data_IF_135470552476
#
_entry.id   IF_135470552476
#
_cell.length_a   1.000
_cell.length_b   1.000
_cell.length_c   1.000
_cell.angle_alpha   90.00
_cell.angle_beta   90.00
_cell.angle_gamma   90.00
#
_symmetry.space_group_name_H-M   'P 1'
#
loop_
_entity.id
_entity.type
_entity.pdbx_description
1 polymer ?
#
# COMPACT_ATOMS: atom_id res chain seq x y z
N UNK A 1 -27.68 -4.70 -30.16
CA UNK A 1 -26.51 -5.58 -29.41
C UNK A 1 -26.31 -4.96 -27.85
N UNK A 2 -27.05 -5.72 -27.14
CA UNK A 2 -27.49 -4.97 -25.40
C UNK A 2 -25.70 -4.66 -25.28
N UNK A 3 -25.30 -3.69 -24.43
CA UNK A 3 -24.40 -2.90 -23.99
C UNK A 3 -24.00 -4.13 -22.99
N UNK A 4 -22.58 -4.34 -22.90
CA UNK A 4 -21.99 -4.79 -21.40
C UNK A 4 -22.64 -4.35 -20.67
N UNK A 5 -23.14 -5.17 -19.67
CA UNK A 5 -23.23 -4.65 -17.93
C UNK A 5 -22.13 -3.82 -17.34
N UNK A 6 -22.26 -2.44 -16.67
CA UNK A 6 -21.07 -2.11 -15.97
C UNK A 6 -20.79 -2.87 -15.06
N UNK A 7 -19.61 -3.88 -14.80
CA UNK A 7 -19.54 -4.44 -13.37
C UNK A 7 -18.35 -3.89 -12.54
N UNK A 8 -17.85 -2.75 -11.67
CA UNK A 8 -16.97 -2.63 -11.27
C UNK A 8 -16.22 -3.48 -10.69
N UNK A 9 -14.67 -3.23 -10.94
CA UNK A 9 -14.18 -4.54 -10.08
C UNK A 9 -14.23 -4.37 -8.65
N UNK A 10 -14.65 -5.85 -7.76
CA UNK A 10 -15.08 -5.69 -6.22
C UNK A 10 -13.56 -6.29 -6.30
N UNK A 11 -12.81 -5.80 -5.09
CA UNK A 11 -11.25 -6.26 -4.72
C UNK A 11 -11.29 -6.41 -3.26
N UNK A 12 -11.47 -7.85 -2.53
CA UNK A 12 -11.23 -7.94 -1.28
C UNK A 12 -9.89 -8.32 -0.50
N UNK A 13 -10.20 -8.55 0.42
CA UNK A 13 -9.18 -8.57 1.65
C UNK A 13 -7.71 -9.73 0.87
N UNK A 14 -6.34 -8.91 1.07
CA UNK A 14 -5.26 -9.94 1.01
C UNK A 14 -5.49 -11.20 2.12
N UNK A 15 -5.05 -12.02 1.76
CA UNK A 15 -4.44 -13.11 2.85
C UNK A 15 -3.67 -12.84 3.43
N UNK A 16 -2.90 -12.70 5.27
CA UNK A 16 -1.99 -12.57 6.07
C UNK A 16 -1.18 -13.89 5.23
N UNK A 17 0.24 -13.65 4.83
CA UNK A 17 0.62 -15.30 4.51
C UNK A 17 2.07 -15.23 5.26
N UNK A 18 2.72 -14.27 5.99
CA UNK A 18 3.56 -14.48 6.68
C UNK A 18 2.85 -13.64 8.38
N UNK A 19 3.85 -14.48 9.59
CA UNK A 19 3.73 -13.81 11.19
C UNK A 19 5.15 -14.43 11.65
N UNK A 20 5.80 -13.35 12.28
CA UNK A 20 7.10 -13.50 13.41
C UNK A 20 7.99 -13.08 12.55
N UNK A 21 8.93 -13.85 13.34
CA UNK A 21 10.94 -13.28 12.72
C UNK A 21 11.00 -13.88 11.02
N UNK A 22 11.50 -12.99 10.23
CA UNK A 22 11.69 -12.82 8.85
C UNK A 22 13.08 -13.34 8.46
N UNK A 23 14.20 -12.41 9.54
CA UNK A 23 15.16 -11.72 9.39
C UNK A 23 16.27 -12.09 10.53
N UNK A 24 17.50 -12.35 10.74
CA UNK A 24 17.88 -11.97 11.64
C UNK A 24 19.92 -11.56 11.29
N UNK A 25 20.62 -10.95 11.93
CA UNK A 25 21.80 -10.33 11.46
C UNK A 25 22.16 -10.03 12.83
N UNK A 26 23.83 -9.88 12.81
CA UNK A 26 24.44 -9.48 13.57
C UNK A 26 25.59 -8.08 13.07
N UNK A 27 25.85 -6.95 13.97
CA UNK A 27 26.76 -6.07 13.77
C UNK A 27 26.85 -5.51 14.90
N UNK A 28 28.22 -5.17 14.18
CA UNK A 28 29.48 -4.38 16.13
C UNK A 28 29.41 -5.39 17.15
N UNK A 29 28.89 -6.46 17.54
CA UNK A 29 28.41 -7.12 18.79
C UNK A 29 27.02 -7.07 18.82
N UNK A 30 26.39 -6.77 18.42
CA UNK A 30 24.82 -6.68 18.49
C UNK A 30 23.99 -7.51 17.97
N UNK A 31 22.49 -7.93 18.15
CA UNK A 31 22.10 -9.30 17.05
C UNK A 31 20.53 -8.47 16.87
N UNK A 32 20.40 -8.65 15.58
CA UNK A 32 19.31 -7.50 14.90
C UNK A 32 18.23 -8.86 14.71
N UNK A 33 17.08 -8.48 14.58
CA UNK A 33 16.15 -9.23 13.70
C UNK A 33 15.39 -8.49 13.57
N UNK A 34 14.25 -8.68 12.01
CA UNK A 34 12.60 -8.62 11.78
C UNK A 34 12.03 -9.04 11.93
N UNK A 35 11.10 -8.81 12.77
CA UNK A 35 9.52 -9.29 13.11
C UNK A 35 8.26 -8.64 12.57
N UNK A 36 7.77 -9.52 11.71
CA UNK A 36 6.27 -8.69 11.24
C UNK A 36 5.41 -9.44 12.44
N UNK A 37 4.61 -8.18 12.90
CA UNK A 37 3.46 -8.00 13.46
C UNK A 37 2.40 -8.21 13.01
N UNK A 38 1.14 -8.44 13.81
CA UNK A 38 -0.30 -7.85 13.11
C UNK A 38 -0.61 -6.09 13.76
N UNK A 39 -0.53 -5.42 11.98
CA UNK A 39 -1.12 -3.98 12.63
C UNK A 39 -1.87 -3.97 13.30
N UNK A 40 -1.19 -2.84 14.23
CA UNK A 40 -2.41 -2.78 14.87
C UNK A 40 -3.59 -1.36 15.02
N UNK A 41 -3.25 -1.10 13.82
CA UNK A 41 -3.74 0.54 13.47
C UNK A 41 -4.37 0.29 12.34
N UNK A 42 -5.71 1.00 13.04
CA UNK A 42 -7.09 1.01 12.68
C UNK A 42 -6.95 2.01 11.31
N UNK A 43 -5.57 3.04 11.75
CA UNK A 43 -5.65 4.12 10.75
C UNK A 43 -3.85 4.16 10.21
N UNK A 44 -3.49 4.21 9.45
CA UNK A 44 -1.97 4.80 9.23
C UNK A 44 -1.52 6.27 9.15
N UNK A 45 -0.34 6.57 9.50
CA UNK A 45 -0.27 7.77 9.11
C UNK A 45 0.88 7.37 7.30
N UNK A 46 0.18 8.51 6.45
CA UNK A 46 0.51 8.34 5.40
C UNK A 46 2.25 8.55 5.26
N UNK A 47 2.54 9.85 5.60
CA UNK A 47 4.02 10.38 6.09
C UNK A 47 4.86 9.08 6.61
N UNK A 48 4.75 8.12 6.89
CA UNK A 48 5.06 6.92 8.02
C UNK A 48 5.15 5.70 7.38
N UNK A 49 4.14 5.44 6.40
CA UNK A 49 3.90 4.12 5.64
C UNK A 49 5.16 3.65 4.55
N UNK A 50 6.27 2.89 4.34
CA UNK A 50 6.73 2.67 3.07
C UNK A 50 6.55 2.67 1.84
N UNK A 51 5.27 2.70 1.71
CA UNK A 51 3.85 2.85 0.69
C UNK A 51 4.26 4.65 0.16
N UNK A 52 3.93 4.64 -0.94
CA UNK A 52 4.01 6.09 -1.59
C UNK A 52 3.23 5.33 -3.02
N UNK A 53 1.67 5.99 -2.78
CA UNK A 53 0.50 6.09 -3.95
C UNK A 53 1.23 6.95 -5.01
N UNK A 54 1.57 5.90 -6.22
CA UNK A 54 2.40 6.36 -7.60
C UNK A 54 0.95 7.35 -8.44
N UNK A 55 -0.10 7.22 -7.90
CA UNK A 55 -1.24 7.89 -9.17
C UNK A 55 -2.69 7.97 -8.03
N UNK A 56 -3.08 9.01 -8.48
CA UNK A 56 -4.55 9.49 -8.72
C UNK A 56 -5.47 8.46 -8.42
N UNK A 57 -6.23 8.74 -7.10
CA UNK A 57 -7.63 7.86 -7.07
C UNK A 57 -8.51 8.97 -6.08
N UNK A 58 -9.46 8.39 -6.77
CA UNK A 58 -10.67 9.15 -6.87
C UNK A 58 -11.83 8.40 -6.03
N UNK A 59 -11.61 8.54 -4.62
CA UNK A 59 -12.71 8.30 -3.67
C UNK A 59 -13.93 8.44 -3.46
N UNK A 60 -15.42 8.04 -3.55
CA UNK A 60 -16.08 8.80 -2.84
C UNK A 60 -16.71 8.09 -1.38
N UNK A 61 -16.91 8.71 -0.41
CA UNK A 61 -17.32 8.76 0.94
C UNK A 61 -18.10 9.68 1.67
N UNK A 62 -18.47 9.66 2.74
CA UNK A 62 -19.28 11.14 3.90
C UNK A 62 -18.46 11.78 3.78
N UNK A 63 -18.85 13.22 4.21
CA UNK A 63 -17.65 14.71 4.10
C UNK A 63 -16.81 14.20 5.32
N UNK A 64 -16.66 12.91 5.86
CA UNK A 64 -15.26 13.27 6.90
C UNK A 64 -14.95 12.00 5.99
N UNK A 65 -15.07 11.09 4.61
CA UNK A 65 -13.92 9.88 4.51
C UNK A 65 -13.22 10.48 3.47
N UNK A 66 -12.80 11.69 3.26
CA UNK A 66 -11.83 12.09 2.24
C UNK A 66 -10.70 10.80 2.82
N UNK A 67 -10.25 10.09 1.92
CA UNK A 67 -8.72 9.74 1.40
C UNK A 67 -8.14 10.27 0.60
N UNK A 68 -7.30 10.78 0.36
CA UNK A 68 -6.66 11.76 -0.33
C UNK A 68 -5.78 11.03 -1.53
N UNK A 69 -5.91 11.01 -2.37
CA UNK A 69 -5.27 10.32 -3.67
C UNK A 69 -3.73 10.94 -3.90
N UNK A 70 -2.21 10.75 -4.03
CA UNK A 70 -1.56 11.30 -4.06
C UNK A 70 -1.09 11.89 -5.65
N UNK A 71 -1.19 13.39 -5.67
CA UNK A 71 -0.78 14.58 -6.87
C UNK A 71 0.46 14.58 -7.21
N UNK A 72 1.24 13.94 -8.25
CA UNK A 72 2.28 14.71 -8.20
C UNK A 72 2.25 16.33 -9.09
N UNK A 73 0.67 16.76 -9.77
CA UNK A 73 1.19 17.59 -10.61
C UNK A 73 0.10 18.47 -9.92
N UNK A 74 0.14 19.52 -9.93
CA UNK A 74 -1.34 20.66 -9.74
C UNK A 74 -2.29 20.00 -10.83
N UNK A 75 -2.15 19.48 -11.92
CA UNK A 75 -3.33 19.19 -13.47
C UNK A 75 -3.78 17.54 -12.49
N UNK A 76 -3.03 16.77 -12.45
CA UNK A 76 -3.40 15.65 -11.79
C UNK A 76 -4.27 15.96 -10.51
N UNK A 77 -4.27 16.86 -9.56
CA UNK A 77 -4.92 17.37 -8.39
C UNK A 77 -6.46 17.75 -9.08
N UNK A 78 -6.20 18.69 -10.58
CA UNK A 78 -7.60 19.14 -10.69
C UNK A 78 -8.27 18.00 -11.55
N UNK A 79 -7.50 17.14 -11.87
CA UNK A 79 -8.58 15.35 -12.80
C UNK A 79 -8.88 14.94 -11.58
N UNK A 80 -8.52 14.44 -10.60
CA UNK A 80 -9.26 13.24 -8.74
C UNK A 80 -10.23 14.90 -8.83
N UNK A 81 -10.38 15.75 -8.79
CA UNK A 81 -11.39 16.40 -8.13
C UNK A 81 -12.79 16.38 -9.01
N UNK A 82 -12.29 16.29 -10.42
CA UNK A 82 -13.17 16.39 -11.47
C UNK A 82 -13.57 14.60 -11.38
N UNK A 83 -13.23 14.04 -11.06
CA UNK A 83 -13.18 12.49 -11.06
C UNK A 83 -14.61 12.29 -9.82
N UNK A 84 -13.62 13.20 -9.24
CA UNK A 84 -14.72 12.93 -7.55
C UNK A 84 -15.83 13.44 -7.77
N UNK A 85 -15.94 14.60 -8.32
CA UNK A 85 -17.30 15.54 -8.78
C UNK A 85 -18.28 14.31 -9.32
N UNK A 86 -17.63 13.67 -10.44
CA UNK A 86 -18.58 13.03 -11.29
C UNK A 86 -19.01 12.00 -10.67
N UNK A 87 -18.46 11.38 -9.97
CA UNK A 87 -18.97 9.83 -9.20
C UNK A 87 -19.76 10.65 -8.17
N UNK A 88 -19.83 11.71 -7.76
CA UNK A 88 -21.09 12.25 -7.00
C UNK A 88 -21.91 12.64 -7.16
N UNK A 89 -21.99 13.17 -8.42
CA UNK A 89 -23.17 13.50 -9.25
C UNK A 89 -23.87 12.46 -10.27
N UNK A 90 -22.90 11.67 -10.78
CA UNK A 90 -23.77 10.79 -11.72
C UNK A 90 -22.60 8.99 -11.57
N UNK A 91 -22.18 8.93 -10.29
CA UNK A 91 -21.92 7.58 -10.55
C UNK A 91 -20.51 7.03 -10.98
N UNK A 92 -20.42 6.17 -10.59
CA UNK A 92 -18.90 5.57 -10.83
C UNK A 92 -19.28 5.16 -11.65
N UNK A 93 -19.94 4.75 -13.27
CA UNK A 93 -20.12 4.13 -14.01
C UNK A 93 -19.76 5.52 -14.93
N UNK A 94 -20.47 7.16 -14.65
CA UNK A 94 -20.43 7.88 -16.10
C UNK A 94 -18.81 8.11 -15.44
N UNK A 95 -18.45 8.23 -13.97
CA UNK A 95 -16.79 8.81 -14.11
C UNK A 95 -15.74 7.83 -15.09
N UNK A 96 -16.21 6.70 -14.61
CA UNK A 96 -14.86 5.43 -15.54
C UNK A 96 -15.18 6.55 -16.88
N UNK A 97 -16.34 6.61 -17.42
CA UNK A 97 -16.10 6.53 -18.93
C UNK A 97 -15.62 8.22 -19.49
N UNK A 98 -16.28 9.09 -18.08
CA UNK A 98 -15.25 10.20 -18.80
C UNK A 98 -13.57 10.22 -18.88
N UNK A 99 -13.20 9.53 -17.59
CA UNK A 99 -12.20 9.21 -17.71
C UNK A 99 -11.06 8.64 -19.28
N UNK A 100 -12.01 7.41 -18.90
CA UNK A 100 -11.05 6.77 -20.45
C UNK A 100 -11.68 7.52 -21.77
N UNK A 101 -12.81 8.25 -21.69
CA UNK A 101 -12.69 9.00 -23.42
C UNK A 101 -11.78 10.16 -22.92
N UNK A 102 -11.69 10.91 -21.93
CA UNK A 102 -10.71 12.21 -21.78
C UNK A 102 -9.22 12.19 -21.50
N UNK A 103 -8.78 11.27 -20.36
CA UNK A 103 -7.72 10.63 -20.00
C UNK A 103 -6.94 9.25 -20.11
N UNK A 104 -7.45 8.73 -19.62
CA UNK A 104 -6.88 7.60 -19.83
C UNK A 104 -7.56 5.88 -20.25
N UNK A 105 -7.85 5.45 -21.30
CA UNK A 105 -8.52 4.46 -21.69
C UNK A 105 -8.50 2.86 -20.97
N UNK A 106 -7.29 3.03 -20.58
CA UNK A 106 -7.21 1.88 -19.39
C UNK A 106 -7.70 1.98 -17.96
N UNK A 107 -8.20 3.24 -17.63
CA UNK A 107 -8.59 3.52 -16.44
C UNK A 107 -9.59 2.38 -15.83
N UNK A 108 -9.14 2.13 -14.48
CA UNK A 108 -9.90 1.10 -13.80
C UNK A 108 -10.83 1.56 -12.75
N UNK A 109 -11.94 1.45 -12.95
CA UNK A 109 -12.67 1.71 -11.57
C UNK A 109 -12.99 0.07 -10.67
N UNK A 110 -13.62 0.53 -9.45
CA UNK A 110 -12.83 -0.02 -8.19
C UNK A 110 -14.23 0.13 -7.14
N UNK A 111 -14.82 -1.19 -6.26
CA UNK A 111 -15.67 -0.61 -5.02
C UNK A 111 -15.15 -1.56 -4.31
N UNK A 112 -14.76 -1.06 -2.76
CA UNK A 112 -14.75 -1.96 -1.63
C UNK A 112 -15.58 -1.76 -0.65
N UNK A 113 -16.53 -2.99 -0.46
CA UNK A 113 -17.17 -3.29 0.25
C UNK A 113 -17.38 -3.37 1.94
N UNK A 114 -16.12 -3.54 2.53
CA UNK A 114 -15.75 -4.05 3.51
C UNK A 114 -15.08 -3.04 4.11
N UNK A 115 -14.96 -2.19 4.00
CA UNK A 115 -13.85 -1.00 4.98
C UNK A 115 -14.06 -0.01 6.31
N UNK A 116 -13.27 0.21 6.96
CA UNK A 116 -14.12 0.56 8.37
C UNK A 116 -14.91 1.87 7.56
N UNK A 117 -14.97 3.01 6.59
CA UNK A 117 -15.08 3.98 6.27
C UNK A 117 -16.21 3.88 5.18
N UNK A 118 -17.03 2.15 5.37
CA UNK A 118 -18.16 1.92 4.75
C UNK A 118 -17.82 1.61 2.93
N UNK A 119 -18.86 1.55 2.21
CA UNK A 119 -18.20 1.22 0.64
C UNK A 119 -17.67 2.37 0.19
N UNK A 120 -16.58 2.02 -0.66
CA UNK A 120 -15.80 3.20 -0.90
C UNK A 120 -15.90 2.79 -2.64
N UNK A 121 -16.21 4.02 -3.14
CA UNK A 121 -16.00 3.44 -4.96
C UNK A 121 -14.62 4.67 -5.13
N UNK A 122 -14.18 3.90 -6.37
CA UNK A 122 -12.85 5.19 -6.95
C UNK A 122 -12.60 4.04 -8.56
N UNK A 123 -11.95 5.00 -8.82
CA UNK A 123 -10.95 4.96 -10.35
C UNK A 123 -9.76 5.53 -10.21
N UNK A 124 -9.25 4.26 -10.39
CA UNK A 124 -7.27 4.53 -10.99
C UNK A 124 -7.10 4.85 -12.09
N UNK A 125 -6.14 5.82 -12.40
CA UNK A 125 -5.73 6.37 -13.71
C UNK A 125 -4.70 6.71 -13.58
N UNK A 126 -3.94 7.50 -14.88
CA UNK A 126 -3.15 8.09 -15.53
C UNK A 126 -1.49 7.41 -15.33
N UNK A 127 -1.69 5.82 -15.93
CA UNK A 127 -0.73 4.69 -15.83
C UNK A 127 -0.40 4.46 -17.45
N UNK A 128 -1.41 4.82 -17.59
CA UNK A 128 -2.02 4.12 -19.32
C UNK A 128 -1.47 2.00 -19.42
N UNK A 129 -1.72 1.80 -18.10
CA UNK A 129 -1.60 0.23 -18.44
C UNK A 129 -2.86 -0.24 -17.24
N UNK A 130 -3.41 -1.02 -17.37
CA UNK A 130 -4.74 -1.60 -16.94
C UNK A 130 -4.08 -2.35 -15.63
N UNK A 131 -2.96 -3.44 -15.99
CA UNK A 131 -2.57 -3.70 -14.95
C UNK A 131 -2.37 -3.51 -13.57
N UNK A 132 -1.11 -2.10 -14.12
CA UNK A 132 -1.03 -1.17 -12.85
C UNK A 132 -1.96 -0.46 -12.16
N UNK A 133 -2.86 -0.29 -12.64
CA UNK A 133 -4.83 0.30 -12.09
C UNK A 133 -5.08 -0.69 -11.30
N UNK A 134 -5.00 -1.64 -12.02
CA UNK A 134 -5.22 -2.48 -10.92
C UNK A 134 -5.01 -2.92 -9.62
N UNK A 135 -3.46 -2.69 -9.73
CA UNK A 135 -2.46 -3.31 -8.17
C UNK A 135 -2.69 -1.89 -7.40
N UNK A 136 -2.60 -0.79 -8.23
CA UNK A 136 -2.81 0.45 -7.50
C UNK A 136 -3.81 0.40 -6.72
N UNK A 137 -5.23 0.20 -7.61
CA UNK A 137 -6.39 0.26 -6.96
C UNK A 137 -6.92 -1.08 -5.97
N UNK A 138 -6.10 -1.85 -5.58
CA UNK A 138 -5.64 -2.67 -4.30
C UNK A 138 -5.04 -2.29 -3.34
N UNK A 139 -3.60 -1.93 -3.69
CA UNK A 139 -2.57 -0.86 -2.66
C UNK A 139 -3.66 -0.28 -1.76
N UNK A 140 -4.22 0.76 -2.50
CA UNK A 140 -5.27 1.66 -2.13
C UNK A 140 -6.10 0.73 -0.91
N UNK A 141 -6.72 0.01 -1.39
CA UNK A 141 -8.20 -0.84 -0.93
C UNK A 141 -7.18 -1.03 0.41
N UNK A 142 -5.97 -2.24 0.58
CA UNK A 142 -5.36 -2.43 1.53
C UNK A 142 -5.28 -1.49 2.46
N UNK A 143 -4.72 0.07 2.06
CA UNK A 143 -4.65 0.89 2.60
C UNK A 143 -6.22 1.64 3.55
N UNK A 144 -7.13 1.20 2.57
CA UNK A 144 -8.60 1.25 3.14
C UNK A 144 -9.10 0.18 4.45
N UNK A 145 -8.49 -1.09 4.18
CA UNK A 145 -9.06 -2.06 4.81
C UNK A 145 -8.34 -2.05 6.12
N UNK A 146 -7.12 -1.55 6.46
CA UNK A 146 -6.34 -1.36 7.50
C UNK A 146 -5.58 -3.31 7.28
N UNK A 147 -5.48 -3.20 5.82
CA UNK A 147 -4.28 -4.60 5.60
C UNK A 147 -3.32 -4.81 5.64
N UNK A 148 -2.25 -4.35 6.59
CA UNK A 148 -0.94 -3.74 6.79
C UNK A 148 -0.64 -5.23 7.64
N UNK A 149 0.82 -5.34 7.58
CA UNK A 149 1.97 -5.82 8.16
C UNK A 149 2.96 -4.97 8.82
N UNK A 150 3.03 -4.78 9.90
CA UNK A 150 3.74 -4.27 11.04
C UNK A 150 5.48 -4.97 11.01
N UNK A 151 6.09 -4.20 10.13
CA UNK A 151 7.66 -5.10 10.07
C UNK A 151 8.50 -4.20 10.92
N UNK A 152 8.95 -4.99 12.04
CA UNK A 152 9.65 -4.18 13.22
C UNK A 152 11.12 -4.39 13.15
N UNK A 153 12.19 -3.46 12.77
CA UNK A 153 13.11 -3.72 13.25
C UNK A 153 13.57 -3.74 15.20
N UNK A 154 14.53 -4.91 15.47
CA UNK A 154 14.26 -5.07 16.80
C UNK A 154 15.86 -5.63 16.96
N UNK A 155 16.78 -4.82 18.55
CA UNK A 155 17.79 -5.41 18.73
C UNK A 155 18.23 -6.12 20.12
N UNK A 156 18.67 -7.19 20.47
CA UNK A 156 18.37 -7.81 21.46
C UNK A 156 19.10 -6.90 22.94
N UNK A 157 18.40 -6.98 23.68
CA UNK A 157 19.30 -6.05 24.88
C UNK A 157 19.06 -7.24 25.71
N UNK A 158 20.03 -7.80 26.53
CA UNK A 158 19.76 -9.13 27.60
C UNK A 158 18.70 -9.83 27.26
N UNK A 159 17.65 -10.26 27.96
CA UNK A 159 16.80 -11.25 27.50
C UNK A 159 15.27 -10.48 26.58
N UNK A 160 15.80 -9.27 26.82
CA UNK A 160 14.25 -8.78 25.46
C UNK A 160 14.93 -8.48 24.65
N UNK A 161 13.63 -8.11 23.41
CA UNK A 161 13.92 -7.58 21.92
C UNK A 161 13.19 -6.19 22.20
N UNK A 162 14.02 -5.26 21.61
CA UNK A 162 13.55 -3.73 21.82
C UNK A 162 13.45 -3.36 20.66
N UNK A 163 12.42 -2.42 19.94
CA UNK A 163 12.13 -1.93 18.95
C UNK A 163 13.07 -1.00 18.66
N UNK A 164 13.61 -1.13 17.18
CA UNK A 164 14.46 0.19 16.94
C UNK A 164 13.59 1.23 16.13
N UNK A 165 13.35 0.48 15.02
CA UNK A 165 12.33 1.00 13.82
C UNK A 165 11.15 0.31 13.09
N UNK A 166 10.05 0.45 12.74
CA UNK A 166 9.66 -0.17 12.13
C UNK A 166 8.48 0.67 10.66
N UNK A 167 8.02 0.59 10.42
CA UNK A 167 7.13 0.45 8.84
C UNK A 167 6.03 -0.33 8.84
N UNK A 168 4.42 0.54 8.75
CA UNK A 168 3.45 -0.15 8.05
C UNK A 168 3.86 -0.54 6.68
N UNK A 169 3.47 -1.99 6.17
CA UNK A 169 3.25 -2.14 5.02
C UNK A 169 2.57 -3.11 4.30
N UNK A 170 1.71 -2.70 3.21
CA UNK A 170 0.86 -3.39 2.57
C UNK A 170 0.90 -4.80 2.34
N UNK A 171 -0.27 -5.61 2.67
CA UNK A 171 0.16 -6.98 2.74
C UNK A 171 0.86 -7.12 1.03
N UNK A 172 0.24 -6.89 0.09
CA UNK A 172 0.35 -6.83 -1.36
C UNK A 172 1.77 -6.77 -1.46
N UNK A 173 2.46 -5.67 -1.36
CA UNK A 173 3.53 -5.41 -1.25
C UNK A 173 4.68 -5.99 -0.35
N UNK A 174 4.25 -6.49 0.48
CA UNK A 174 4.64 -7.52 1.71
C UNK A 174 5.22 -8.93 1.10
N UNK A 175 4.03 -9.24 0.17
CA UNK A 175 4.17 -10.06 -0.39
C UNK A 175 4.54 -10.45 -1.78
N UNK A 176 4.87 -8.99 -2.44
CA UNK A 176 5.67 -9.25 -3.55
C UNK A 176 6.98 -8.95 -4.12
N UNK A 177 7.77 -8.96 -2.39
CA UNK A 177 9.06 -8.89 -2.15
C UNK A 177 9.85 -7.82 -2.60
N UNK A 178 9.72 -7.12 -3.59
CA UNK A 178 10.60 -5.52 -3.54
C UNK A 178 10.75 -4.95 -2.86
N UNK A 179 9.45 -4.34 -2.37
CA UNK A 179 9.07 -3.37 -1.42
C UNK A 179 9.56 -3.98 0.30
N UNK A 180 9.42 -5.21 0.32
CA UNK A 180 10.13 -5.68 1.11
C UNK A 180 12.00 -5.70 1.57
N UNK A 181 12.12 -5.53 0.48
CA UNK A 181 13.37 -5.58 0.24
C UNK A 181 14.26 -4.30 -0.20
N UNK A 182 13.31 -3.47 -0.12
CA UNK A 182 13.49 -1.87 -0.02
C UNK A 182 13.79 -1.38 1.43
N UNK A 183 12.68 -2.06 2.08
CA UNK A 183 12.54 -1.80 3.67
C UNK A 183 13.51 -2.49 4.58
N UNK A 184 13.77 -3.70 3.72
CA UNK A 184 15.04 -4.13 4.58
C UNK A 184 16.68 -3.50 4.17
N UNK A 185 16.76 -2.71 3.03
CA UNK A 185 18.30 -2.05 3.48
C UNK A 185 17.93 -0.89 4.10
N UNK A 186 16.64 -0.15 3.96
CA UNK A 186 16.35 1.15 5.10
C UNK A 186 16.79 0.56 6.09
N UNK A 187 16.59 -1.06 6.83
CA UNK A 187 17.25 -1.43 8.39
C UNK A 187 18.16 -1.43 7.98
N UNK A 188 18.79 -2.16 7.38
CA UNK A 188 20.36 -2.18 7.17
C UNK A 188 21.04 -1.02 7.39
N UNK A 189 20.70 0.24 6.46
CA UNK A 189 20.86 1.30 6.76
C UNK A 189 20.80 2.21 8.24
N UNK A 190 19.83 1.89 8.51
CA UNK A 190 19.31 1.94 10.24
C UNK A 190 20.52 1.56 11.29
N UNK A 191 20.91 0.53 10.92
CA UNK A 191 21.45 -0.12 12.17
C UNK A 191 23.24 0.14 11.72
N UNK A 192 23.68 0.19 10.37
CA UNK A 192 25.10 0.86 10.15
C UNK A 192 25.58 1.95 9.87
N UNK A 193 24.68 2.84 9.73
CA UNK A 193 25.29 4.35 9.26
C UNK A 193 24.82 4.22 7.96
N UNK A 194 25.40 3.48 7.02
CA UNK A 194 25.23 3.13 5.66
C UNK A 194 24.65 2.99 5.23
N UNK A 195 24.64 3.61 3.42
CA UNK A 195 23.90 2.77 2.03
C UNK A 195 24.51 1.75 1.55
N UNK A 196 23.93 0.49 1.57
CA UNK A 196 24.60 -0.76 1.44
C UNK A 196 26.10 -1.14 2.02
N UNK A 197 26.23 -1.49 2.90
CA UNK A 197 27.25 -1.50 3.98
C UNK A 197 27.73 -3.15 3.55
N UNK A 198 29.20 -3.40 3.27
CA UNK A 198 29.44 -4.53 2.93
C UNK A 198 30.33 -5.47 4.67
N UNK A 199 29.44 -6.33 4.56
CA UNK A 199 29.38 -7.53 5.60
C UNK A 199 28.44 -7.30 6.33
N UNK A 200 27.53 -6.13 6.44
CA UNK A 200 26.18 -6.41 6.97
C UNK A 200 24.80 -6.52 5.90
N UNK A 201 24.20 -8.12 6.13
CA UNK A 201 23.03 -8.12 5.39
C UNK A 201 21.94 -8.91 6.44
N UNK A 202 20.83 -8.00 6.49
CA UNK A 202 19.61 -9.08 6.98
C UNK A 202 19.22 -9.99 5.85
N UNK A 203 20.08 -11.10 5.62
CA UNK A 203 20.18 -11.70 4.41
C UNK A 203 19.19 -12.52 4.25
N UNK A 204 18.75 -12.53 3.24
CA UNK A 204 18.24 -13.74 2.02
C UNK A 204 16.86 -14.15 2.88
N UNK A 205 15.79 -13.07 2.06
CA UNK A 205 14.22 -13.69 1.91
C UNK A 205 14.00 -15.26 1.63
N UNK A 206 14.44 -15.97 3.01
CA UNK A 206 14.42 -17.14 2.77
C UNK A 206 14.16 -18.27 3.69
N UNK A 207 12.84 -18.29 3.70
CA UNK A 207 12.13 -19.33 4.64
C UNK A 207 12.71 -19.59 5.92
N UNK A 208 12.22 -18.57 7.29
CA UNK A 208 12.41 -19.65 8.43
C UNK A 208 11.17 -19.92 8.85
N UNK A 209 11.16 -21.47 8.67
CA UNK A 209 9.38 -22.24 8.19
C UNK A 209 9.09 -22.27 9.72
N UNK A 210 7.69 -21.81 9.78
CA UNK A 210 6.99 -22.03 11.03
C UNK A 210 6.01 -22.74 9.93
#
# INVERSE_FOLDING_TARGET
>A
MSRPEFTPETIGRTPRHKSGVIATGSWKGDTYRVNVYDSLSDFVEIDGTAWEPQYAVALQGEPHSYLEGWWKTKAEREQVQVVRSVIRECGLECAIRVVRDLWDAQAVGFVAADSPWGEVRGVSFGANNEDEHRMQARDLLEFLNGDWADVALEVQKEDDWVRLKASDMPNSEFNDGEDLWHLMESFEQEVTGECAPEGFRLADAGLVVA
#
